data_IF_835579398910
#
_entry.id   IF_835579398910
#
_cell.length_a   1.000
_cell.length_b   1.000
_cell.length_c   1.000
_cell.angle_alpha   90.00
_cell.angle_beta   90.00
_cell.angle_gamma   90.00
#
_symmetry.space_group_name_H-M   'P 1'
#
loop_
_entity.id
_entity.type
_entity.pdbx_description
1 polymer ?
#
# COMPACT_ATOMS: atom_id res chain seq x y z
N UNK A 1 -12.87 3.15 4.38
CA UNK A 1 -11.33 3.00 4.65
C UNK A 1 -11.01 3.09 5.84
N UNK A 2 -10.51 2.40 7.15
CA UNK A 2 -10.24 2.59 8.04
C UNK A 2 -8.60 2.71 8.34
N UNK A 3 -7.69 3.15 9.54
CA UNK A 3 -6.64 2.99 9.66
C UNK A 3 -6.39 1.49 10.36
N UNK A 4 -7.37 1.11 10.79
CA UNK A 4 -7.04 -0.87 11.12
C UNK A 4 -6.98 -1.55 9.37
N UNK A 5 -7.79 -1.15 9.00
CA UNK A 5 -7.60 -1.73 7.22
C UNK A 5 -5.91 -1.54 6.63
N UNK A 6 -5.76 -0.15 6.77
CA UNK A 6 -4.41 0.37 6.45
C UNK A 6 -3.28 -0.37 7.07
N UNK A 7 -3.14 -0.23 8.06
CA UNK A 7 -2.17 -1.22 9.51
C UNK A 7 -1.91 -2.89 8.96
N UNK A 8 -3.22 -3.32 8.86
CA UNK A 8 -3.72 -4.66 8.72
C UNK A 8 -2.58 -4.79 7.44
N UNK A 9 -1.97 -3.89 6.40
CA UNK A 9 -1.11 -4.33 5.17
C UNK A 9 0.24 -3.53 5.21
N UNK A 10 0.96 -3.58 7.07
CA UNK A 10 1.81 -2.97 7.16
C UNK A 10 3.10 -3.23 6.00
N UNK A 11 3.45 -4.21 5.47
CA UNK A 11 4.12 -4.54 4.76
C UNK A 11 3.80 -3.95 3.60
N UNK A 12 2.79 -3.92 3.08
CA UNK A 12 2.29 -3.01 1.89
C UNK A 12 2.87 -1.37 1.68
N UNK A 13 2.68 -1.01 3.26
CA UNK A 13 2.74 0.47 3.56
C UNK A 13 4.20 0.81 3.59
N UNK A 14 5.04 0.00 4.03
CA UNK A 14 6.60 -0.09 4.23
C UNK A 14 7.36 0.03 3.07
N UNK A 15 6.87 -1.06 2.02
CA UNK A 15 7.16 -1.49 0.39
C UNK A 15 7.06 -0.11 -0.60
N UNK A 16 5.52 0.64 -0.37
CA UNK A 16 5.23 1.29 -1.46
C UNK A 16 5.64 2.99 -0.41
N UNK A 17 6.60 2.85 0.73
CA UNK A 17 6.90 4.20 1.17
C UNK A 17 8.46 3.89 0.59
N UNK A 18 9.20 2.81 0.60
CA UNK A 18 10.00 2.87 0.04
C UNK A 18 10.31 3.09 -2.11
N UNK A 19 9.64 2.47 -2.28
CA UNK A 19 9.48 2.63 -3.73
C UNK A 19 8.76 3.73 -4.22
N UNK A 20 7.84 4.49 -3.46
CA UNK A 20 7.39 5.85 -4.07
C UNK A 20 8.31 7.34 -4.03
N UNK A 21 8.66 7.26 -2.41
CA UNK A 21 8.91 8.47 -1.69
C UNK A 21 10.75 8.06 -1.44
N UNK A 22 11.26 6.76 -1.69
CA UNK A 22 12.46 6.77 -1.11
C UNK A 22 12.81 6.79 0.57
N UNK A 23 11.52 6.47 1.26
CA UNK A 23 11.17 6.32 2.76
C UNK A 23 11.58 4.99 3.38
N UNK A 24 12.91 4.31 3.79
CA UNK A 24 12.99 3.31 4.45
C UNK A 24 12.45 3.12 5.97
N UNK A 25 11.31 2.79 6.23
CA UNK A 25 11.18 2.64 7.73
C UNK A 25 11.71 1.73 8.26
N UNK A 26 13.01 0.64 8.31
CA UNK A 26 13.53 0.22 8.84
C UNK A 26 14.97 0.65 9.10
N UNK A 27 15.35 2.03 8.76
CA UNK A 27 15.78 3.49 9.68
C UNK A 27 15.36 4.05 10.79
N UNK A 28 15.66 3.50 11.59
CA UNK A 28 14.97 3.85 13.26
C UNK A 28 15.68 5.16 13.59
N UNK A 29 16.51 6.11 12.69
CA UNK A 29 16.32 7.18 12.47
C UNK A 29 15.35 8.27 12.13
N UNK A 30 14.55 7.38 11.09
CA UNK A 30 13.11 8.45 10.26
C UNK A 30 11.97 8.18 11.15
N UNK A 31 11.80 7.28 11.68
CA UNK A 31 10.76 7.58 12.74
C UNK A 31 10.65 8.58 14.13
N UNK A 32 11.91 8.70 14.44
CA UNK A 32 12.67 9.38 15.61
C UNK A 32 12.53 11.09 15.06
N UNK A 33 12.72 11.27 13.73
CA UNK A 33 13.37 12.35 13.54
C UNK A 33 12.04 13.09 13.05
N UNK A 34 10.95 12.23 12.47
CA UNK A 34 9.70 13.08 12.18
C UNK A 34 8.55 12.77 12.56
N UNK A 35 7.42 13.27 12.85
CA UNK A 35 6.40 13.69 13.28
C UNK A 35 5.44 12.19 12.79
N UNK A 36 4.28 12.11 13.62
CA UNK A 36 3.35 11.19 13.39
C UNK A 36 2.29 11.42 12.16
N UNK A 37 2.44 12.88 12.69
CA UNK A 37 1.80 13.80 11.29
C UNK A 37 2.16 13.70 10.13
N UNK A 38 3.59 13.79 9.87
CA UNK A 38 4.28 13.94 8.76
C UNK A 38 4.40 12.25 8.06
N UNK A 39 4.23 11.43 9.21
CA UNK A 39 3.98 9.96 8.16
C UNK A 39 2.72 9.52 7.98
N UNK A 40 1.40 10.04 8.56
CA UNK A 40 0.03 9.65 8.63
C UNK A 40 -0.16 10.44 6.92
N UNK A 41 0.43 11.72 6.87
CA UNK A 41 0.13 12.31 5.07
C UNK A 41 0.85 11.32 4.03
N UNK A 42 1.59 10.75 4.22
CA UNK A 42 2.45 9.94 3.24
C UNK A 42 1.78 9.07 2.89
N UNK A 43 1.18 8.26 3.90
CA UNK A 43 0.42 6.64 3.87
C UNK A 43 -0.67 7.07 3.05
N UNK A 44 -1.33 8.35 3.37
CA UNK A 44 -2.62 8.75 2.85
C UNK A 44 -2.33 8.82 1.48
N UNK A 45 -1.25 9.77 1.35
CA UNK A 45 -0.53 10.07 -0.44
C UNK A 45 -0.42 8.76 -1.09
N UNK A 46 -0.27 6.97 -0.53
CA UNK A 46 -0.33 6.27 -1.29
C UNK A 46 -1.56 5.60 -2.02
N UNK A 47 -2.51 6.08 -0.67
CA UNK A 47 -3.73 5.70 -1.73
C UNK A 47 -4.83 6.57 -2.28
N UNK A 48 -3.87 7.74 -2.84
CA UNK A 48 -4.25 8.73 -3.84
C UNK A 48 -3.18 8.35 -5.18
N UNK A 49 -2.27 7.26 -4.80
CA UNK A 49 -1.37 6.83 -5.93
C UNK A 49 -1.37 5.25 -6.73
N UNK A 50 -0.89 4.86 -7.63
CA UNK A 50 -1.43 3.72 -8.32
C UNK A 50 -0.37 3.06 -7.34
N UNK A 51 -0.72 2.71 -5.91
CA UNK A 51 0.60 2.05 -5.34
C UNK A 51 -0.36 0.65 -4.90
N UNK A 52 0.23 -0.57 -4.68
CA UNK A 52 -0.10 -1.79 -3.96
C UNK A 52 -0.83 -2.16 -3.04
N UNK A 53 -0.73 -1.27 -2.26
CA UNK A 53 -1.84 -0.80 -0.75
C UNK A 53 -3.27 -0.02 -1.30
N UNK A 54 -3.29 0.86 -2.12
CA UNK A 54 -4.28 1.49 -3.05
C UNK A 54 -5.03 -0.05 -4.20
N UNK A 55 -4.41 -0.59 -4.47
CA UNK A 55 -5.24 -1.43 -5.64
C UNK A 55 -5.97 -2.52 -4.20
N UNK A 56 -4.97 -2.80 -2.93
CA UNK A 56 -5.42 -4.45 -2.30
C UNK A 56 -6.84 -3.28 -1.69
N UNK A 57 -6.77 -2.13 -0.94
CA UNK A 57 -7.55 -1.66 -0.14
C UNK A 57 -8.99 -1.11 -0.91
N UNK A 58 -8.51 -0.89 -2.53
CA UNK A 58 -9.92 -0.56 -3.45
C UNK A 58 -11.07 -1.88 -3.75
N UNK A 59 -10.15 -2.81 -4.30
CA UNK A 59 -10.34 -3.61 -4.54
C UNK A 59 -11.73 -4.25 -3.88
N UNK A 60 -13.18 -4.28 -4.38
CA UNK A 60 -13.85 -5.39 -3.55
C UNK A 60 -14.11 -6.62 -3.39
N UNK A 61 -14.50 -7.30 -2.41
CA UNK A 61 -14.01 -8.81 -1.74
C UNK A 61 -14.46 -9.37 -2.73
N UNK A 62 -15.90 -9.55 -3.48
CA UNK A 62 -16.29 -9.84 -4.14
C UNK A 62 -16.02 -9.97 -5.89
N UNK A 63 -15.04 -9.08 -6.39
CA UNK A 63 -14.84 -9.21 -7.43
C UNK A 63 -14.60 -10.28 -8.47
N UNK A 64 -15.31 -10.21 -9.10
CA UNK A 64 -15.34 -11.87 -9.68
C UNK A 64 -13.47 -12.01 -10.28
N UNK A 65 -13.04 -12.97 -10.35
CA UNK A 65 -11.39 -13.16 -10.45
C UNK A 65 -11.97 -13.15 -12.63
N UNK A 66 -11.60 -11.84 -12.77
CA UNK A 66 -11.48 -12.05 -14.10
C UNK A 66 -11.67 -13.27 -14.94
N UNK A 67 -12.27 -13.64 -15.48
CA UNK A 67 -12.73 -14.60 -16.47
C UNK A 67 -11.81 -14.43 -17.76
N UNK A 68 -10.32 -14.39 -17.58
CA UNK A 68 -9.64 -14.49 -18.76
C UNK A 68 -8.28 -14.93 -18.47
N UNK A 69 -8.12 -15.85 -19.45
CA UNK A 69 -8.30 -16.24 -20.15
C UNK A 69 -7.70 -17.89 -20.72
N UNK A 70 -8.14 -19.28 -20.48
CA UNK A 70 -7.54 -20.35 -20.91
C UNK A 70 -7.37 -20.58 -22.48
N UNK A 71 -6.09 -20.18 -22.62
CA UNK A 71 -5.84 -20.16 -24.21
C UNK A 71 -5.63 -22.30 -24.48
N UNK A 72 -6.22 -22.81 -24.47
CA UNK A 72 -5.85 -23.85 -24.90
C UNK A 72 -4.54 -24.36 -25.99
N UNK A 73 -3.35 -24.45 -25.36
CA UNK A 73 -1.96 -24.56 -26.04
C UNK A 73 -2.54 -25.99 -26.65
N UNK A 74 -2.62 -26.24 -27.84
CA UNK A 74 -2.91 -27.20 -29.17
C UNK A 74 -1.23 -27.60 -28.80
#
# INVERSE_FOLDING_TARGET
MSWRQILAEWPLVEADLHEIYGIDLGDPAVLRARSWRWLRVRVLGLLSAESRLARVLTTPPDAPASPGGTTPRR
#
